data_IF_725432530498
#
_entry.id   IF_725432530498
#
_cell.length_a   1.000
_cell.length_b   1.000
_cell.length_c   1.000
_cell.angle_alpha   90.00
_cell.angle_beta   90.00
_cell.angle_gamma   90.00
#
_symmetry.space_group_name_H-M   'P 1'
#
loop_
_entity.id
_entity.type
_entity.pdbx_description
1 polymer ?
#
# COMPACT_ATOMS: atom_id res chain seq x y z
N UNK A 1 14.03 -22.32 -0.25
CA UNK A 1 13.98 -21.78 1.69
C UNK A 1 12.65 -22.78 1.63
N UNK A 2 12.85 -23.69 2.56
CA UNK A 2 11.54 -24.25 3.03
C UNK A 2 10.36 -23.29 3.80
N UNK A 3 9.18 -23.95 3.43
CA UNK A 3 7.87 -22.87 3.77
C UNK A 3 8.15 -22.22 5.28
N UNK A 4 9.02 -23.19 6.38
CA UNK A 4 9.10 -22.25 7.29
C UNK A 4 10.16 -21.75 7.45
N UNK A 5 10.93 -21.82 6.63
CA UNK A 5 12.62 -20.85 6.70
C UNK A 5 12.17 -19.03 6.11
N UNK A 6 11.09 -19.44 5.64
CA UNK A 6 10.40 -18.34 4.82
C UNK A 6 9.48 -17.81 5.42
N UNK A 7 8.32 -18.49 6.50
CA UNK A 7 7.58 -17.61 7.75
C UNK A 7 8.36 -16.98 8.52
N UNK A 8 9.12 -17.67 8.99
CA UNK A 8 10.38 -17.29 10.15
C UNK A 8 10.76 -16.20 9.99
N UNK A 9 11.83 -15.43 8.67
CA UNK A 9 11.84 -14.78 8.26
C UNK A 9 11.24 -13.54 7.75
N UNK A 10 10.09 -13.85 7.25
CA UNK A 10 9.15 -12.77 7.21
C UNK A 10 8.61 -12.30 8.72
N UNK A 11 8.16 -13.20 9.41
CA UNK A 11 7.64 -12.76 10.93
C UNK A 11 8.70 -12.10 11.41
N UNK A 12 9.58 -12.80 11.48
CA UNK A 12 10.67 -11.40 12.24
C UNK A 12 11.09 -10.15 11.48
N UNK A 13 11.02 -10.06 10.10
CA UNK A 13 11.24 -8.80 9.34
C UNK A 13 10.02 -7.93 10.11
N UNK A 14 8.77 -8.51 9.53
CA UNK A 14 7.64 -7.90 9.95
C UNK A 14 7.58 -6.97 11.69
N UNK A 15 7.97 -8.04 12.57
CA UNK A 15 7.70 -8.13 13.82
C UNK A 15 9.00 -6.70 14.55
N UNK A 16 10.47 -6.39 13.60
CA UNK A 16 11.03 -5.78 13.54
C UNK A 16 10.72 -4.20 12.92
N UNK A 17 9.87 -4.34 12.06
CA UNK A 17 9.19 -3.20 11.33
C UNK A 17 8.40 -2.62 12.32
N UNK A 18 7.38 -3.28 12.69
CA UNK A 18 6.17 -2.72 13.51
C UNK A 18 6.67 -2.37 14.79
N UNK A 19 7.40 -2.88 15.40
CA UNK A 19 8.47 -1.97 16.28
C UNK A 19 8.89 -0.98 16.10
N UNK A 20 9.70 -0.47 14.84
CA UNK A 20 9.96 0.32 14.44
C UNK A 20 9.12 1.75 14.08
N UNK A 21 7.79 1.48 13.66
CA UNK A 21 6.82 1.81 13.45
C UNK A 21 5.66 2.23 14.13
N UNK A 22 5.82 1.88 15.89
CA UNK A 22 4.65 1.73 16.75
C UNK A 22 4.28 3.21 17.16
N UNK A 23 5.00 4.03 16.99
CA UNK A 23 4.76 5.38 17.22
C UNK A 23 4.12 6.22 16.34
N UNK A 24 4.84 5.78 15.26
CA UNK A 24 4.08 6.67 14.13
C UNK A 24 3.14 6.36 13.82
N UNK A 25 2.59 4.93 13.53
CA UNK A 25 1.07 4.47 13.54
C UNK A 25 0.57 4.85 14.44
N UNK A 26 0.73 4.39 15.93
CA UNK A 26 -0.30 5.54 16.85
C UNK A 26 -0.34 6.90 16.50
N UNK A 27 0.23 7.84 16.06
CA UNK A 27 0.02 8.83 15.74
C UNK A 27 -0.63 9.19 14.63
N UNK A 28 -0.80 7.82 13.23
CA UNK A 28 -1.48 8.41 12.20
C UNK A 28 -2.78 7.61 12.66
N UNK A 29 -2.79 6.42 13.37
CA UNK A 29 -4.15 6.38 14.17
C UNK A 29 -4.70 7.75 14.40
N UNK A 30 -4.45 8.36 15.58
CA UNK A 30 -4.79 10.10 15.85
C UNK A 30 -5.27 10.96 14.78
N UNK A 31 -4.36 10.99 14.58
CA UNK A 31 -4.43 11.62 13.14
C UNK A 31 -5.93 11.29 12.45
N UNK A 32 -6.11 9.92 11.88
CA UNK A 32 -7.20 9.40 11.65
C UNK A 32 -8.52 9.74 11.99
N UNK A 33 -8.27 9.52 13.52
CA UNK A 33 -9.54 9.76 14.91
C UNK A 33 -9.94 10.82 14.26
N UNK A 34 -9.13 12.26 14.56
CA UNK A 34 -9.28 13.47 14.33
C UNK A 34 -9.77 13.80 12.58
N UNK A 35 -9.65 13.09 11.50
CA UNK A 35 -10.08 13.50 10.48
C UNK A 35 -11.67 12.98 9.99
N UNK A 36 -11.68 12.10 10.92
CA UNK A 36 -13.24 11.58 10.62
C UNK A 36 -14.34 11.99 11.63
N UNK A 37 -13.41 12.80 12.99
CA UNK A 37 -14.11 13.49 13.83
C UNK A 37 -14.52 12.46 15.09
N UNK A 38 -13.91 11.67 15.18
CA UNK A 38 -14.48 10.65 16.55
C UNK A 38 -14.81 11.54 17.46
N UNK A 39 -15.63 11.37 18.39
CA UNK A 39 -15.68 11.27 19.62
C UNK A 39 -15.95 10.17 20.65
N UNK A 40 -14.78 10.55 21.78
CA UNK A 40 -14.68 9.56 22.72
C UNK A 40 -15.93 9.34 23.51
N UNK A 41 -16.76 10.45 23.66
CA UNK A 41 -18.17 10.55 24.55
C UNK A 41 -19.21 10.74 23.33
N UNK A 42 -19.98 8.99 23.99
CA UNK A 42 -21.67 9.00 22.46
C UNK A 42 -22.38 10.09 23.14
N UNK A 43 -22.30 11.03 21.89
CA UNK A 43 -23.25 12.46 21.90
C UNK A 43 -24.57 11.89 21.32
N UNK A 44 -25.53 11.98 21.95
CA UNK A 44 -26.64 11.58 21.25
C UNK A 44 -27.38 13.02 20.58
N UNK A 45 -26.87 13.84 20.36
CA UNK A 45 -27.19 15.07 19.44
C UNK A 45 -26.15 16.05 19.05
N UNK A 46 -25.82 15.90 17.50
CA UNK A 46 -24.58 16.66 17.14
C UNK A 46 -24.15 18.13 17.68
N UNK A 47 -25.40 18.23 17.87
CA UNK A 47 -25.56 20.55 18.53
C UNK A 47 -25.12 20.50 19.71
N UNK A 48 -24.80 19.18 21.08
CA UNK A 48 -24.56 19.49 22.34
C UNK A 48 -22.83 19.27 22.35
N UNK A 49 -22.53 19.34 21.70
CA UNK A 49 -20.73 19.13 21.65
C UNK A 49 -20.47 20.56 21.49
N UNK A 50 -19.27 20.66 23.26
CA UNK A 50 -18.91 21.80 23.27
C UNK A 50 -16.98 21.91 22.92
N UNK A 51 -16.90 20.34 21.70
CA UNK A 51 -15.89 19.79 21.43
C UNK A 51 -15.72 20.64 19.62
N UNK A 52 -14.39 21.27 19.83
CA UNK A 52 -14.05 21.69 18.49
C UNK A 52 -13.55 20.70 17.75
N UNK A 53 -14.49 19.84 17.17
CA UNK A 53 -14.03 19.39 16.01
C UNK A 53 -12.92 19.47 14.65
N UNK A 54 -11.93 19.09 15.03
CA UNK A 54 -10.63 19.88 14.43
C UNK A 54 -11.33 19.82 12.65
N UNK A 55 -10.66 21.03 12.04
CA UNK A 55 -11.02 21.29 10.41
C UNK A 55 -9.98 20.78 9.42
N UNK A 56 -9.35 19.51 10.12
CA UNK A 56 -8.28 18.87 9.58
C UNK A 56 -8.75 18.61 7.71
N UNK A 57 -10.39 17.99 7.35
CA UNK A 57 -10.68 17.40 6.91
C UNK A 57 -10.46 19.05 5.48
N UNK A 58 -11.04 19.90 6.05
CA UNK A 58 -11.51 21.61 5.68
C UNK A 58 -9.74 21.88 5.20
N UNK A 59 -8.48 21.76 5.82
CA UNK A 59 -7.51 21.93 5.53
C UNK A 59 -7.04 21.31 4.57
N UNK A 60 -7.12 20.01 5.04
CA UNK A 60 -6.57 19.19 3.89
C UNK A 60 -6.91 19.69 2.21
N UNK A 61 -8.88 19.73 2.44
CA UNK A 61 -8.68 20.17 1.29
C UNK A 61 -8.55 21.57 0.31
N UNK A 62 -8.03 22.70 1.54
CA UNK A 62 -7.12 23.76 1.10
C UNK A 62 -5.70 23.27 0.30
N UNK A 63 -5.38 22.75 1.02
CA UNK A 63 -4.09 22.06 1.06
C UNK A 63 -3.75 21.83 -0.71
N UNK A 64 -4.46 20.40 -0.87
CA UNK A 64 -4.44 19.49 -2.16
C UNK A 64 -4.39 20.07 -3.27
N UNK A 65 -5.26 20.83 -3.38
CA UNK A 65 -5.35 21.48 -5.05
C UNK A 65 -4.07 22.46 -5.04
N UNK A 66 -3.33 23.33 -4.35
CA UNK A 66 -2.12 23.38 -4.52
C UNK A 66 -0.78 22.63 -5.06
N UNK A 67 -1.06 21.40 -4.67
CA UNK A 67 -0.31 20.30 -5.17
C UNK A 67 -0.56 19.54 -6.49
N UNK A 68 -2.01 19.40 -6.45
CA UNK A 68 -2.74 18.39 -6.71
C UNK A 68 -3.71 18.79 -7.96
N UNK A 69 -3.67 20.15 -8.57
CA UNK A 69 -4.93 20.44 -9.68
C UNK A 69 -5.20 20.21 -11.07
N UNK A 70 -4.50 19.65 -11.54
CA UNK A 70 -4.52 19.09 -12.76
C UNK A 70 -4.39 17.38 -13.43
N UNK A 71 -4.34 17.18 -14.69
CA UNK A 71 -3.79 15.87 -15.41
C UNK A 71 -2.49 15.46 -14.79
N UNK A 72 -2.40 14.63 -13.59
CA UNK A 72 -0.91 13.95 -13.85
C UNK A 72 0.15 13.84 -15.23
N UNK A 73 1.19 14.72 -15.49
CA UNK A 73 2.14 14.83 -16.25
C UNK A 73 3.49 14.10 -15.89
N UNK A 74 3.85 12.98 -16.25
CA UNK A 74 5.67 12.93 -16.34
C UNK A 74 6.40 13.63 -17.35
N UNK A 75 7.34 14.35 -16.76
CA UNK A 75 8.54 14.57 -17.57
C UNK A 75 9.34 14.18 -17.80
N UNK A 76 10.10 13.63 -19.14
CA UNK A 76 11.33 12.77 -19.38
C UNK A 76 12.51 13.11 -19.60
N UNK A 77 13.56 13.64 -19.09
CA UNK A 77 14.72 14.46 -19.03
C UNK A 77 15.88 13.58 -19.82
N UNK A 78 16.34 13.62 -20.64
CA UNK A 78 17.45 12.75 -21.33
C UNK A 78 18.76 13.42 -20.95
N UNK A 79 19.65 12.06 -20.00
CA UNK A 79 20.72 12.66 -19.89
C UNK A 79 21.91 13.37 -20.58
N UNK A 80 21.70 12.76 -21.77
CA UNK A 80 22.91 13.18 -23.05
C UNK A 80 22.49 13.67 -24.22
N UNK A 81 22.45 14.39 -25.07
CA UNK A 81 22.19 14.82 -26.53
C UNK A 81 21.79 13.56 -27.29
N UNK A 82 22.18 12.92 -27.34
CA UNK A 82 21.55 11.43 -27.91
C UNK A 82 20.23 10.57 -27.49
N UNK A 83 19.94 10.96 -25.99
CA UNK A 83 19.33 10.80 -25.33
C UNK A 83 17.18 11.55 -25.75
N UNK A 84 17.78 13.10 -26.04
CA UNK A 84 16.64 13.85 -26.15
C UNK A 84 15.54 13.63 -27.00
N UNK A 85 15.95 12.97 -28.49
CA UNK A 85 14.86 12.16 -29.43
C UNK A 85 14.23 11.26 -28.29
N UNK A 86 14.70 10.25 -28.04
CA UNK A 86 14.11 8.81 -27.01
C UNK A 86 13.44 9.58 -26.00
N UNK A 87 13.48 10.67 -24.97
CA UNK A 87 13.13 11.18 -23.82
C UNK A 87 11.33 11.60 -24.31
N UNK A 88 11.78 12.37 -25.58
CA UNK A 88 9.70 12.71 -25.99
C UNK A 88 9.28 11.36 -26.39
N UNK A 89 9.92 10.75 -27.01
CA UNK A 89 9.39 9.59 -27.51
C UNK A 89 8.59 8.68 -25.67
N UNK A 90 9.47 8.53 -24.84
CA UNK A 90 9.19 7.72 -24.00
C UNK A 90 8.09 8.56 -22.86
N UNK A 91 8.25 9.65 -23.17
CA UNK A 91 7.57 10.65 -22.04
C UNK A 91 5.80 11.02 -22.54
N UNK A 92 5.77 11.35 -24.08
CA UNK A 92 4.71 10.89 -24.70
C UNK A 92 3.89 9.36 -24.12
N UNK A 93 4.92 8.19 -24.23
CA UNK A 93 4.22 6.61 -23.65
C UNK A 93 3.99 7.15 -22.58
N UNK A 94 4.56 7.38 -21.58
CA UNK A 94 4.47 7.09 -20.09
C UNK A 94 2.82 8.16 -19.91
N UNK A 95 3.01 9.06 -20.51
CA UNK A 95 1.62 10.25 -20.34
C UNK A 95 0.42 9.62 -20.88
N UNK A 96 1.18 9.07 -21.93
CA UNK A 96 -0.72 8.21 -22.65
C UNK A 96 -0.89 6.98 -22.16
N UNK A 97 -0.14 6.30 -21.18
CA UNK A 97 -0.24 5.30 -20.02
C UNK A 97 -1.25 5.48 -18.98
N UNK A 98 -0.52 6.59 -18.77
CA UNK A 98 -1.19 7.38 -17.59
C UNK A 98 -2.53 8.21 -17.30
N UNK A 99 -2.87 8.62 -18.66
CA UNK A 99 -4.04 9.16 -18.97
C UNK A 99 -5.11 7.76 -19.69
N UNK A 100 -4.67 7.16 -20.45
CA UNK A 100 -5.24 6.44 -21.23
C UNK A 100 -5.63 4.71 -21.04
N UNK A 101 -3.63 4.13 -20.50
CA UNK A 101 -4.22 2.59 -19.76
C UNK A 101 -4.34 2.34 -18.55
N UNK A 102 -3.76 3.12 -17.79
CA UNK A 102 -4.08 3.32 -16.12
C UNK A 102 -5.30 3.70 -15.73
N UNK A 103 -6.06 2.26 -15.51
CA UNK A 103 -7.75 2.94 -15.00
C UNK A 103 -7.47 3.72 -13.72
N UNK A 104 -8.39 4.63 -13.28
CA UNK A 104 -8.52 5.42 -12.63
C UNK A 104 -6.94 5.95 -12.11
N UNK A 105 -6.00 6.55 -13.22
CA UNK A 105 -4.61 6.73 -12.90
C UNK A 105 -5.20 8.42 -11.73
N UNK A 106 -6.01 9.10 -12.47
CA UNK A 106 -5.71 10.44 -11.55
C UNK A 106 -6.33 10.27 -10.13
N UNK A 107 -7.18 9.39 -10.14
CA UNK A 107 -7.77 9.19 -8.33
C UNK A 107 -7.28 8.17 -7.89
N UNK A 108 -6.22 7.53 -8.24
CA UNK A 108 -5.09 7.26 -7.36
C UNK A 108 -3.97 7.79 -7.77
N UNK A 109 -3.32 8.75 -8.28
CA UNK A 109 -2.63 9.68 -7.92
C UNK A 109 -3.13 10.80 -6.89
N UNK A 110 -4.12 11.25 -7.46
CA UNK A 110 -5.13 12.11 -6.19
C UNK A 110 -5.09 11.45 -4.41
N UNK A 111 -5.58 9.95 -4.57
CA UNK A 111 -5.24 9.50 -3.28
C UNK A 111 -3.75 9.45 -2.35
N UNK A 112 -3.44 8.96 -3.57
CA UNK A 112 -1.43 9.04 -2.85
C UNK A 112 -0.90 10.27 -2.54
N UNK A 113 -1.59 11.47 -3.03
CA UNK A 113 -0.77 13.14 -2.81
C UNK A 113 -1.83 13.33 -1.47
N UNK A 114 -3.12 12.50 -1.22
CA UNK A 114 -4.44 13.39 -0.54
C UNK A 114 -3.87 12.82 0.92
N UNK A 115 -3.13 11.54 0.94
CA UNK A 115 -3.07 10.76 1.97
C UNK A 115 -1.53 11.13 2.36
N UNK A 116 -0.80 11.24 1.27
CA UNK A 116 0.34 11.98 2.14
C UNK A 116 -0.16 13.72 2.68
N UNK A 117 -0.37 14.42 2.31
CA UNK A 117 -0.92 16.07 2.70
C UNK A 117 -1.53 15.45 4.30
N UNK A 118 -2.41 14.41 4.75
CA UNK A 118 -2.84 14.01 5.48
C UNK A 118 -2.34 13.34 6.64
N UNK A 119 -1.32 12.63 5.94
CA UNK A 119 -0.47 11.64 7.32
C UNK A 119 1.28 12.36 7.06
N UNK A 120 1.70 13.29 6.26
CA UNK A 120 2.99 13.15 6.00
C UNK A 120 3.94 12.66 4.88
N UNK A 121 3.04 11.33 4.83
CA UNK A 121 3.96 10.02 3.79
C UNK A 121 3.09 9.45 3.15
N UNK A 122 3.25 9.28 2.12
CA UNK A 122 2.21 8.12 1.30
C UNK A 122 3.01 7.47 0.16
N UNK A 123 2.36 6.67 -0.23
CA UNK A 123 3.01 5.42 -1.35
C UNK A 123 2.48 4.99 -2.62
N UNK A 124 2.62 4.54 -3.31
CA UNK A 124 2.30 4.20 -4.57
C UNK A 124 3.52 2.65 -5.24
N UNK A 125 2.60 2.06 -5.51
CA UNK A 125 3.18 0.77 -6.10
C UNK A 125 2.61 0.73 -7.27
N UNK A 126 4.02 0.39 -7.99
CA UNK A 126 3.62 0.40 -9.49
C UNK A 126 3.24 -1.18 -9.79
N UNK A 127 2.69 -1.66 -10.30
CA UNK A 127 2.59 -2.94 -10.64
C UNK A 127 2.15 -3.44 -12.08
N UNK A 128 2.79 -4.52 -12.71
CA UNK A 128 2.37 -4.55 -14.10
C UNK A 128 1.04 -5.99 -13.85
N UNK A 129 0.07 -5.97 -14.88
CA UNK A 129 -0.59 -6.48 -14.87
C UNK A 129 -0.74 -7.40 -16.13
N UNK A 130 -0.75 -8.54 -16.28
CA UNK A 130 -0.69 -9.65 -17.43
C UNK A 130 -1.76 -10.55 -17.47
N UNK A 131 -2.08 -10.63 -17.97
CA UNK A 131 -3.89 -11.92 -17.91
C UNK A 131 -3.19 -12.14 -19.45
N UNK A 132 -3.60 -13.39 -19.31
CA UNK A 132 -3.85 -13.97 -20.75
C UNK A 132 -5.12 -15.24 -20.98
N UNK A 133 -6.15 -14.91 -22.01
CA UNK A 133 -6.77 -16.11 -22.70
C UNK A 133 -6.16 -17.21 -23.31
N UNK A 134 -6.99 -17.77 -22.65
CA UNK A 134 -6.20 -19.53 -23.40
C UNK A 134 -7.51 -20.13 -24.68
N UNK A 135 -7.49 -19.90 -25.75
CA UNK A 135 -8.15 -19.78 -26.86
C UNK A 135 -7.34 -21.18 -27.97
N UNK A 136 -8.34 -22.67 -27.88
CA UNK A 136 -7.31 -23.59 -28.55
C UNK A 136 -6.43 -24.17 -28.06
N UNK A 137 -5.67 -23.87 -27.08
CA UNK A 137 -4.23 -24.29 -26.32
C UNK A 137 -3.41 -23.25 -27.02
N UNK A 138 -3.63 -21.93 -27.27
CA UNK A 138 -2.63 -20.82 -27.72
C UNK A 138 -3.11 -19.96 -26.14
N UNK A 139 -2.17 -19.23 -25.86
CA UNK A 139 -2.08 -18.21 -24.55
C UNK A 139 -2.11 -16.86 -25.33
N UNK A 140 -2.95 -16.34 -25.64
CA UNK A 140 -3.04 -14.93 -25.97
C UNK A 140 -3.22 -13.64 -24.91
N UNK A 141 -2.26 -12.93 -24.67
CA UNK A 141 -2.05 -11.44 -23.74
C UNK A 141 -3.91 -11.26 -24.17
N UNK A 142 -4.52 -10.86 -23.26
CA UNK A 142 -5.48 -9.88 -23.20
C UNK A 142 -5.38 -8.37 -22.26
N UNK A 143 -4.10 -8.44 -21.53
CA UNK A 143 -4.36 -7.24 -20.74
C UNK A 143 -2.94 -7.33 -20.44
N UNK A 144 -1.42 -6.58 -20.95
CA UNK A 144 -0.63 -6.21 -20.77
C UNK A 144 -0.42 -4.90 -20.31
N UNK A 145 -0.11 -3.91 -19.19
CA UNK A 145 -0.40 -2.81 -18.81
C UNK A 145 0.25 -2.63 -17.65
N UNK A 146 0.72 -1.91 -17.18
CA UNK A 146 0.92 -1.03 -15.94
C UNK A 146 -0.60 -0.40 -15.20
N UNK A 147 -0.35 -0.44 -13.94
CA UNK A 147 -1.29 0.14 -13.01
C UNK A 147 -0.72 0.17 -11.63
N UNK A 148 -1.63 1.23 -10.92
CA UNK A 148 -1.07 1.93 -9.61
C UNK A 148 -1.45 0.89 -8.73
N UNK A 149 -1.16 1.12 -7.65
CA UNK A 149 -1.83 0.81 -6.37
C UNK A 149 -1.28 1.83 -4.96
N UNK A 150 -2.19 2.35 -4.72
CA UNK A 150 -1.85 3.13 -3.39
C UNK A 150 -2.26 2.43 -1.77
N UNK A 151 -1.60 1.50 -1.36
CA UNK A 151 -1.77 0.85 -0.12
C UNK A 151 -2.15 1.77 0.76
N UNK A 152 -2.61 1.85 1.87
CA UNK A 152 -2.94 2.82 3.47
C UNK A 152 -1.68 2.49 3.58
N UNK A 153 -0.93 3.48 4.39
CA UNK A 153 0.28 3.55 4.89
C UNK A 153 0.33 3.19 6.14
N UNK A 154 -0.56 2.85 6.87
CA UNK A 154 -0.69 2.32 7.98
C UNK A 154 -0.59 0.47 7.80
N UNK A 155 -1.15 0.06 6.45
CA UNK A 155 -0.52 -1.17 6.05
C UNK A 155 0.70 -1.41 5.35
N UNK A 156 1.67 -0.44 5.34
CA UNK A 156 2.81 -0.40 5.05
C UNK A 156 4.18 -0.51 6.12
N UNK A 157 4.63 -1.64 6.02
CA UNK A 157 6.02 -2.04 7.22
C UNK A 157 7.57 -1.66 6.40
N UNK A 158 8.30 -1.09 6.70
CA UNK A 158 9.76 -0.77 6.18
C UNK A 158 10.47 -0.07 6.99
N UNK A 159 11.30 0.09 6.96
CA UNK A 159 12.72 0.52 8.02
C UNK A 159 12.40 2.20 8.10
N UNK A 160 12.16 2.49 9.41
CA UNK A 160 11.97 4.06 9.19
C UNK A 160 13.04 5.01 9.23
N UNK A 161 14.28 4.19 9.92
CA UNK A 161 15.38 4.97 9.31
C UNK A 161 16.07 5.08 8.54
N UNK A 162 16.00 3.97 7.37
CA UNK A 162 16.14 4.23 6.05
C UNK A 162 15.36 5.21 5.08
N UNK A 163 15.79 6.71 4.60
CA UNK A 163 14.99 7.74 3.76
C UNK A 163 14.03 7.24 2.70
N UNK A 164 14.77 6.23 1.65
CA UNK A 164 14.30 5.81 0.53
C UNK A 164 13.78 4.65 0.28
N UNK A 165 12.78 4.43 -1.02
CA UNK A 165 12.59 3.45 -0.92
C UNK A 165 13.73 2.40 -1.90
N UNK A 166 14.42 2.50 -2.39
CA UNK A 166 15.87 2.11 -3.05
C UNK A 166 16.83 1.66 -2.11
N UNK A 167 16.76 1.54 -1.28
CA UNK A 167 18.09 1.96 0.21
C UNK A 167 16.81 0.86 1.05
N UNK A 168 15.46 0.54 1.01
CA UNK A 168 15.17 -0.65 2.09
C UNK A 168 15.73 -1.75 1.34
N UNK A 169 15.54 -3.04 2.70
CA UNK A 169 15.77 -3.99 2.06
C UNK A 169 14.69 -4.90 1.84
N UNK A 170 13.69 -4.60 2.59
CA UNK A 170 12.49 -5.19 2.08
C UNK A 170 11.50 -4.05 2.20
N UNK A 171 10.36 -4.05 2.06
CA UNK A 171 9.16 -3.42 2.16
C UNK A 171 7.52 -4.44 1.81
N UNK A 172 6.84 -4.38 3.10
CA UNK A 172 6.22 -5.06 3.68
C UNK A 172 4.13 -4.85 2.68
N UNK A 173 3.69 -4.83 2.16
CA UNK A 173 2.67 -4.58 1.80
C UNK A 173 1.24 -5.39 2.51
N UNK A 174 0.66 -4.71 3.36
CA UNK A 174 -0.75 -5.68 3.90
C UNK A 174 -1.92 -5.47 2.71
N UNK A 175 -2.90 -6.42 2.90
CA UNK A 175 -3.70 -5.95 2.03
C UNK A 175 -5.06 -7.04 2.75
N UNK A 176 -6.61 -6.88 2.43
CA UNK A 176 -7.57 -7.66 3.49
C UNK A 176 -8.46 -8.33 2.11
N UNK A 177 -8.29 -9.56 1.34
CA UNK A 177 -8.93 -10.12 0.60
C UNK A 177 -9.77 -11.15 0.87
N UNK A 178 -10.51 -11.21 0.13
CA UNK A 178 -11.89 -12.36 0.23
C UNK A 178 -11.00 -13.48 -0.02
N UNK A 179 -10.88 -14.54 0.20
CA UNK A 179 -10.38 -16.41 0.27
C UNK A 179 -10.32 -16.48 -1.40
N UNK A 180 -11.70 -16.31 -1.77
CA UNK A 180 -12.23 -16.77 -3.28
C UNK A 180 -10.96 -16.04 -3.81
N UNK A 181 -10.74 -15.10 -4.33
CA UNK A 181 -10.00 -13.53 -4.74
C UNK A 181 -8.41 -13.87 -4.64
N UNK A 182 -8.07 -14.52 -3.70
CA UNK A 182 -6.61 -14.82 -3.21
C UNK A 182 -6.35 -16.29 -3.84
N UNK A 183 -7.99 -17.58 -3.75
CA UNK A 183 -7.27 -18.59 -4.14
C UNK A 183 -7.48 -18.85 -6.16
N UNK A 184 -8.02 -17.63 -6.60
CA UNK A 184 -8.39 -17.32 -7.75
C UNK A 184 -7.48 -16.71 -8.45
N UNK A 185 -6.20 -16.04 -7.29
CA UNK A 185 -5.00 -14.86 -8.26
C UNK A 185 -4.08 -16.19 -8.48
N UNK A 186 -3.23 -16.04 -9.81
CA UNK A 186 -2.24 -17.02 -10.77
C UNK A 186 -0.90 -16.68 -9.99
N UNK A 187 -0.78 -15.56 -9.59
CA UNK A 187 0.38 -15.26 -9.28
C UNK A 187 1.19 -16.17 -7.93
N UNK A 188 -0.15 -16.93 -6.87
CA UNK A 188 0.02 -17.67 -5.94
C UNK A 188 -0.59 -19.07 -5.97
N UNK A 189 1.14 -19.46 -7.13
CA UNK A 189 1.42 -20.89 -7.53
C UNK A 189 2.55 -21.41 -6.47
N UNK A 190 2.25 -21.20 -5.33
CA UNK A 190 3.46 -21.80 -4.26
C UNK A 190 2.93 -23.02 -3.64
N UNK A 191 3.81 -24.09 -4.15
CA UNK A 191 3.29 -25.62 -4.06
C UNK A 191 4.42 -26.27 -3.16
N UNK A 192 3.45 -27.32 -2.10
CA UNK A 192 4.19 -28.08 -0.78
C UNK A 192 3.84 -29.63 -1.34
N UNK A 193 4.91 -30.43 -1.39
CA UNK A 193 3.91 -32.06 -2.06
C UNK A 193 3.32 -31.97 -3.18
N UNK A 194 3.16 -31.06 -4.13
CA UNK A 194 2.15 -30.71 -5.16
C UNK A 194 0.87 -30.57 -5.45
N UNK A 195 0.81 -29.72 -4.24
CA UNK A 195 -0.40 -28.69 -4.34
C UNK A 195 -0.02 -27.48 -3.67
N UNK A 196 -0.76 -26.89 -4.85
CA UNK A 196 -0.70 -25.13 -3.95
C UNK A 196 -1.65 -24.95 -2.66
N UNK A 197 -0.62 -24.42 -1.96
CA UNK A 197 -1.19 -24.40 -0.62
C UNK A 197 -2.23 -23.15 -0.70
N UNK A 198 -2.37 -22.57 -1.53
CA UNK A 198 -3.53 -21.84 -1.57
C UNK A 198 -4.79 -21.81 -1.42
N UNK A 199 -4.70 -23.22 -2.14
CA UNK A 199 -6.02 -24.27 -1.90
C UNK A 199 -6.33 -25.05 -0.40
N UNK A 200 -5.56 -24.55 0.79
CA UNK A 200 -5.39 -24.88 2.34
C UNK A 200 -6.13 -23.78 3.06
N UNK A 201 -6.25 -22.55 2.04
CA UNK A 201 -6.12 -21.27 2.94
C UNK A 201 -7.68 -21.26 3.14
N UNK A 202 -7.67 -20.74 4.58
CA UNK A 202 -9.16 -20.87 5.39
C UNK A 202 -8.89 -19.44 6.12
N UNK A 203 -10.30 -18.64 6.41
CA UNK A 203 -10.72 -17.57 6.90
C UNK A 203 -10.35 -17.74 8.05
N UNK A 204 -9.13 -16.28 9.82
CA UNK A 204 -9.41 -16.79 10.37
C UNK A 204 -10.83 -16.48 11.00
N UNK A 205 -11.27 -17.43 12.66
CA UNK A 205 -12.23 -17.16 12.85
C UNK A 205 -12.30 -15.59 13.61
N UNK A 206 -11.34 -14.82 14.20
CA UNK A 206 -11.33 -13.74 14.35
C UNK A 206 -9.88 -13.07 14.11
N UNK A 207 -10.03 -11.69 13.06
CA UNK A 207 -9.04 -10.86 13.07
C UNK A 207 -8.84 -10.28 14.23
N UNK A 208 -7.14 -10.07 14.22
CA UNK A 208 -6.11 -10.20 15.47
C UNK A 208 -7.17 -7.88 15.95
N UNK A 209 -7.34 -7.81 16.44
CA UNK A 209 -7.43 -6.33 16.90
C UNK A 209 -6.15 -5.77 17.02
N UNK A 210 -5.30 -5.64 15.98
CA UNK A 210 -4.35 -4.94 16.67
C UNK A 210 -4.30 -2.99 16.10
N UNK A 211 -4.25 -2.61 17.03
CA UNK A 211 -4.59 -1.04 17.08
C UNK A 211 -4.19 -0.28 15.72
N UNK A 212 -2.89 -0.57 15.20
CA UNK A 212 -1.77 -0.53 14.41
C UNK A 212 -2.94 -0.98 12.97
N UNK A 213 -3.63 -1.60 12.67
CA UNK A 213 -4.38 -2.09 11.13
C UNK A 213 -5.23 -1.06 10.83
N UNK A 214 -5.50 -0.64 9.51
CA UNK A 214 -6.24 0.15 8.76
C UNK A 214 -7.89 -0.34 9.06
N UNK A 215 -7.79 -1.91 9.25
CA UNK A 215 -9.37 -3.13 9.51
C UNK A 215 -9.87 -2.44 10.49
N UNK A 216 -9.04 -2.06 11.79
CA UNK A 216 -9.48 -1.32 13.24
C UNK A 216 -10.43 -0.17 12.95
N UNK A 217 -9.87 0.95 12.07
CA UNK A 217 -10.38 2.03 12.04
C UNK A 217 -11.04 2.52 10.89
N UNK A 218 -11.25 1.68 9.93
CA UNK A 218 -12.37 1.71 8.99
C UNK A 218 -13.50 0.89 9.40
N UNK A 219 -13.93 0.34 10.47
CA UNK A 219 -15.08 -0.11 10.66
C UNK A 219 -14.95 -1.53 11.45
N UNK A 220 -14.18 -1.91 12.33
CA UNK A 220 -13.99 -3.20 12.71
C UNK A 220 -15.07 -4.41 12.73
N UNK A 221 -16.43 -3.52 12.84
CA UNK A 221 -17.64 -4.15 12.48
C UNK A 221 -18.38 -4.98 11.83
N UNK A 222 -17.67 -3.77 10.34
CA UNK A 222 -18.03 -4.55 9.16
C UNK A 222 -17.26 -5.77 9.05
N UNK A 223 -16.34 -5.84 9.25
CA UNK A 223 -14.93 -7.12 8.91
C UNK A 223 -15.35 -8.21 10.19
N UNK A 224 -15.37 -8.01 11.19
CA UNK A 224 -15.97 -9.08 12.10
C UNK A 224 -16.71 -10.07 11.45
N UNK A 225 -18.01 -9.33 10.63
CA UNK A 225 -19.28 -9.93 10.01
C UNK A 225 -18.93 -10.74 8.44
N UNK A 226 -17.37 -10.16 8.03
CA UNK A 226 -17.50 -10.99 7.03
C UNK A 226 -16.09 -12.24 7.34
N UNK A 227 -17.00 -13.44 7.37
CA UNK A 227 -16.58 -14.76 8.07
C UNK A 227 -15.30 -15.41 6.92
N UNK A 228 -15.16 -15.01 5.67
CA UNK A 228 -14.32 -15.06 4.77
C UNK A 228 -13.29 -14.43 4.26
N UNK A 229 -12.79 -13.42 5.28
CA UNK A 229 -11.61 -12.61 4.54
C UNK A 229 -10.19 -13.33 5.21
N UNK A 230 -8.90 -12.94 4.34
CA UNK A 230 -7.97 -13.29 5.25
C UNK A 230 -6.45 -11.87 4.75
N UNK A 231 -5.42 -12.14 5.97
CA UNK A 231 -4.83 -11.03 5.48
C UNK A 231 -3.54 -11.73 4.74
N UNK A 232 -3.35 -10.82 3.47
CA UNK A 232 -2.11 -11.12 2.42
C UNK A 232 -1.10 -10.27 2.69
N UNK A 233 -0.05 -10.63 3.13
CA UNK A 233 0.85 -10.00 3.26
C UNK A 233 2.07 -9.81 1.74
N UNK A 234 2.46 -8.92 1.03
CA UNK A 234 3.47 -9.08 0.26
C UNK A 234 5.06 -7.93 0.28
N UNK A 235 5.86 -9.06 1.14
CA UNK A 235 7.05 -8.71 1.01
C UNK A 235 8.07 -8.56 -0.09
N UNK A 236 8.61 -7.81 -0.45
CA UNK A 236 9.35 -7.36 -2.13
C UNK A 236 10.76 -6.62 -1.35
N UNK A 237 11.58 -7.62 -2.18
CA UNK A 237 13.25 -7.06 -2.16
C UNK A 237 13.62 -6.81 -3.72
N UNK A 238 14.94 -6.93 -4.00
CA UNK A 238 15.28 -6.54 -5.10
C UNK A 238 15.12 -7.78 -5.69
N UNK A 239 15.43 -8.49 -5.13
CA UNK A 239 15.74 -10.27 -5.40
C UNK A 239 14.76 -11.06 -5.38
N UNK A 240 13.54 -10.53 -4.96
CA UNK A 240 12.32 -11.63 -4.54
C UNK A 240 11.17 -11.14 -4.09
N UNK A 241 9.94 -11.83 -4.34
CA UNK A 241 8.88 -11.33 -3.83
C UNK A 241 8.15 -12.76 -3.39
N UNK A 242 8.04 -12.56 -2.26
CA UNK A 242 7.30 -13.26 -1.45
C UNK A 242 5.89 -12.60 -1.01
N UNK A 243 4.98 -13.70 -0.97
CA UNK A 243 3.73 -13.44 -0.37
C UNK A 243 3.13 -14.75 0.59
N UNK A 244 3.11 -14.13 1.46
CA UNK A 244 1.72 -15.01 2.20
C UNK A 244 0.42 -14.58 3.02
N UNK A 245 -0.20 -15.55 3.54
CA UNK A 245 -1.47 -15.37 3.84
C UNK A 245 -1.38 -15.90 5.54
N UNK A 246 -2.16 -14.91 6.32
CA UNK A 246 -2.43 -15.19 7.34
C UNK A 246 -4.06 -15.69 7.61
N UNK A 247 -4.44 -16.60 7.74
CA UNK A 247 -5.59 -17.69 7.98
C UNK A 247 -5.47 -18.29 8.90
N UNK A 248 -6.55 -19.47 9.22
CA UNK A 248 -6.16 -20.18 10.67
C UNK A 248 -4.90 -20.68 10.83
N UNK A 249 -4.13 -21.60 9.67
CA UNK A 249 -2.71 -20.82 9.71
C UNK A 249 -2.18 -20.07 8.53
N UNK A 250 -0.54 -19.59 8.96
CA UNK A 250 0.18 -18.93 7.80
C UNK A 250 1.11 -19.87 6.86
N UNK A 251 0.24 -18.99 5.54
CA UNK A 251 0.86 -19.93 3.89
C UNK A 251 1.46 -19.54 3.33
N UNK A 252 2.59 -19.83 3.33
CA UNK A 252 2.89 -18.66 1.86
C UNK A 252 2.71 -19.54 0.39
N UNK A 253 2.13 -18.36 -0.16
CA UNK A 253 1.31 -18.17 -1.31
C UNK A 253 2.40 -18.07 -2.68
N UNK A 254 3.37 -17.59 -2.53
CA UNK A 254 4.21 -17.08 -3.30
C UNK A 254 5.86 -16.85 -3.33
N UNK A 255 6.71 -17.21 -3.98
CA UNK A 255 8.15 -16.92 -3.30
C UNK A 255 8.88 -17.49 -4.77
N UNK A 256 9.04 -16.19 -5.62
CA UNK A 256 9.52 -16.04 -6.91
C UNK A 256 10.80 -14.95 -7.14
N UNK A 257 11.61 -14.90 -7.96
CA UNK A 257 12.47 -13.92 -7.78
C UNK A 257 11.93 -12.61 -8.66
N UNK A 258 11.98 -11.39 -8.13
CA UNK A 258 11.40 -9.85 -8.39
C UNK A 258 12.27 -9.88 -9.65
N UNK A 259 11.11 -10.36 -11.01
CA UNK A 259 11.55 -9.72 -12.19
C UNK A 259 11.33 -7.91 -12.54
N UNK A 260 11.47 -7.31 -11.62
CA UNK A 260 11.84 -5.80 -11.80
C UNK A 260 13.40 -5.64 -11.25
N UNK A 261 13.69 -6.17 -10.50
CA UNK A 261 15.53 -6.03 -9.87
C UNK A 261 15.84 -4.94 -8.86
N UNK A 262 13.96 -4.37 -8.47
CA UNK A 262 14.47 -3.30 -7.63
C UNK A 262 12.89 -3.08 -6.74
N UNK A 263 12.50 -2.51 -5.86
CA UNK A 263 11.32 -2.42 -4.68
C UNK A 263 10.12 -1.15 -5.94
N UNK A 264 9.11 -2.13 -6.51
CA UNK A 264 8.27 -1.30 -7.37
C UNK A 264 7.77 -0.07 -6.51
N UNK A 265 8.07 0.35 -5.63
CA UNK A 265 7.24 1.44 -5.15
C UNK A 265 7.80 2.82 -5.11
N UNK A 266 6.94 4.27 -4.91
CA UNK A 266 7.13 5.23 -5.13
C UNK A 266 7.10 6.41 -3.82
N UNK A 267 7.88 6.52 -3.06
CA UNK A 267 7.35 7.34 -2.26
C UNK A 267 7.22 8.76 -1.91
N UNK A 268 5.93 9.44 -1.84
CA UNK A 268 6.04 11.08 -1.48
C UNK A 268 5.96 11.42 -0.42
N UNK A 269 6.33 12.37 -0.04
CA UNK A 269 6.60 13.28 1.01
C UNK A 269 6.08 14.67 1.00
N UNK A 270 5.44 14.84 1.95
CA UNK A 270 4.50 15.82 1.83
C UNK A 270 5.51 17.40 2.13
N UNK A 271 5.90 17.36 3.61
CA UNK A 271 6.82 18.05 4.26
C UNK A 271 8.35 17.02 4.84
N UNK A 272 9.21 17.31 4.66
CA UNK A 272 10.06 16.90 5.23
C UNK A 272 9.92 16.99 6.55
N UNK A 273 10.43 15.70 8.01
CA UNK A 273 10.81 15.69 8.98
C UNK A 273 11.75 16.86 9.86
N UNK A 274 11.65 16.87 10.59
CA UNK A 274 12.30 18.18 11.58
C UNK A 274 13.72 16.93 11.47
N UNK A 275 13.56 16.05 11.64
CA UNK A 275 14.16 14.86 12.12
C UNK A 275 15.28 14.74 10.24
N UNK A 276 16.49 14.88 10.09
CA UNK A 276 16.74 14.54 8.50
C UNK A 276 17.09 13.35 8.37
N UNK A 277 16.77 12.84 7.40
CA UNK A 277 16.96 11.04 6.71
C UNK A 277 16.37 10.14 7.45
N UNK A 278 14.84 10.52 7.42
CA UNK A 278 14.01 9.71 7.91
C UNK A 278 13.04 9.13 6.64
N UNK A 279 12.31 8.17 7.19
CA UNK A 279 11.35 7.86 6.01
C UNK A 279 10.19 8.80 6.01
N UNK A 280 9.60 9.00 7.16
CA UNK A 280 8.81 9.87 7.27
C UNK A 280 8.74 11.25 7.29
N UNK A 281 7.68 11.67 6.36
CA UNK A 281 7.61 13.58 6.55
C UNK A 281 6.72 13.75 7.42
N UNK A 282 5.97 14.83 7.50
CA UNK A 282 5.04 15.81 8.16
C UNK A 282 4.28 15.75 7.43
N UNK A 283 2.74 15.92 7.93
CA UNK A 283 1.49 16.36 6.97
C UNK A 283 0.74 17.30 7.83
N UNK A 284 -0.09 17.57 7.38
CA UNK A 284 -1.30 18.66 8.18
C UNK A 284 -1.75 18.06 9.53
N UNK A 285 -2.07 16.96 9.34
CA UNK A 285 -2.33 15.70 10.51
C UNK A 285 -1.77 15.96 11.52
N UNK A 286 -0.59 16.22 11.40
CA UNK A 286 0.25 16.28 12.38
C UNK A 286 0.43 17.68 13.45
N UNK A 287 -0.61 18.72 12.90
CA UNK A 287 -0.72 19.93 13.34
C UNK A 287 -2.45 19.79 14.41
N UNK A 288 -2.77 18.08 14.30
CA UNK A 288 -3.69 18.25 15.72
C UNK A 288 -3.16 16.93 16.90
N UNK A 289 -2.12 16.73 16.85
CA UNK A 289 -1.21 15.94 17.51
C UNK A 289 -0.69 16.98 18.73
N UNK A 290 -1.65 16.79 20.26
CA UNK A 290 -1.49 17.95 20.94
C UNK A 290 -0.74 17.17 22.28
#
# INVERSE_FOLDING_TARGET
MTQQQIIEKFTKVKSQYESSQKTFKQELSEIYDNYVGKMEEVVNTPYDTKENIPKLRTEISYVKPFIFSGEPEIEIEGVGDEDKDISKILEKIVNYRLSQSIPNAYEKIESWVHQAVTFGTSIIKVIWKFETKEENGVKTPIKDEPDLEVPNIMDCYYNSLIPTVEGQEYMIFRSVLNVETVKENPAYDYEVNGKKNVKKLKPKKFLASDVSNSTVQTDAQLLANQSNVVEVYEMISKDRIITIAEGEETLVLRDTPNSYGFINAVKFIFEPNTIPNTFNGMGVGQNTLG
#
